data_IF_418669036867
#
_entry.id   IF_418669036867
#
_cell.length_a   1.000
_cell.length_b   1.000
_cell.length_c   1.000
_cell.angle_alpha   90.00
_cell.angle_beta   90.00
_cell.angle_gamma   90.00
#
_symmetry.space_group_name_H-M   'P 1'
#
loop_
_entity.id
_entity.type
_entity.pdbx_description
1 polymer ?
#
# COMPACT_ATOMS: atom_id res chain seq x y z
N UNK A 1 -44.51 7.27 3.91
CA UNK A 1 -45.08 6.55 2.83
C UNK A 1 -44.11 6.58 1.80
N UNK A 2 -43.93 4.84 1.26
CA UNK A 2 -42.78 4.68 0.49
C UNK A 2 -42.78 5.02 -0.87
N UNK A 3 -41.69 5.70 -1.37
CA UNK A 3 -41.62 5.93 -2.74
C UNK A 3 -41.90 5.19 -4.05
N UNK A 4 -42.97 5.50 -4.99
CA UNK A 4 -43.34 4.95 -5.86
C UNK A 4 -42.41 4.49 -7.04
N UNK A 5 -40.89 5.35 -7.45
CA UNK A 5 -40.39 5.53 -8.11
C UNK A 5 -38.92 4.74 -7.38
N UNK A 6 -38.55 3.61 -8.24
CA UNK A 6 -37.47 2.97 -7.75
C UNK A 6 -35.71 3.89 -7.78
N UNK A 7 -35.92 5.10 -9.23
CA UNK A 7 -34.98 5.84 -8.62
C UNK A 7 -34.38 7.26 -7.30
N UNK A 8 -35.70 7.32 -6.91
CA UNK A 8 -35.93 8.42 -6.00
C UNK A 8 -35.32 7.49 -4.68
N UNK A 9 -35.65 6.20 -4.91
CA UNK A 9 -35.58 5.37 -3.37
C UNK A 9 -33.81 4.90 -3.55
N UNK A 10 -33.30 5.22 -4.77
CA UNK A 10 -31.65 5.00 -4.50
C UNK A 10 -31.02 6.08 -4.43
N UNK A 11 -31.40 7.28 -4.95
CA UNK A 11 -30.87 8.74 -4.86
C UNK A 11 -31.66 8.75 -3.04
N UNK A 12 -32.65 8.48 -2.64
CA UNK A 12 -32.38 8.62 -0.77
C UNK A 12 -31.59 7.88 -0.19
N UNK A 13 -31.31 6.70 -0.44
CA UNK A 13 -30.54 5.81 0.29
C UNK A 13 -29.03 6.37 0.28
N UNK A 14 -28.79 6.56 -1.25
CA UNK A 14 -27.22 7.03 -1.69
C UNK A 14 -27.28 8.33 -0.78
N UNK A 15 -27.69 8.90 -0.82
CA UNK A 15 -27.51 10.93 -0.19
C UNK A 15 -27.48 10.59 1.44
N UNK A 16 -28.42 9.35 2.15
CA UNK A 16 -28.45 9.34 3.31
C UNK A 16 -26.93 8.73 3.96
N UNK A 17 -26.64 7.30 3.15
CA UNK A 17 -25.49 7.03 3.29
C UNK A 17 -24.38 8.19 3.69
N UNK A 18 -24.35 9.10 2.03
CA UNK A 18 -23.34 10.08 1.80
C UNK A 18 -23.20 11.16 3.15
N UNK A 19 -24.23 11.38 3.76
CA UNK A 19 -24.75 12.53 4.89
C UNK A 19 -24.17 11.77 5.93
N UNK A 20 -24.29 10.26 5.81
CA UNK A 20 -23.93 9.60 7.73
C UNK A 20 -22.30 9.89 7.76
N UNK A 21 -21.73 9.96 6.63
CA UNK A 21 -20.34 10.33 5.99
C UNK A 21 -19.94 11.10 6.31
N UNK A 22 -20.34 12.49 5.78
CA UNK A 22 -19.81 13.63 5.67
C UNK A 22 -20.81 14.66 6.73
N UNK A 23 -21.45 14.42 7.36
CA UNK A 23 -22.31 14.97 8.72
C UNK A 23 -23.08 15.69 7.86
N UNK A 24 -23.81 17.08 9.45
CA UNK A 24 -24.96 17.89 8.60
C UNK A 24 -24.40 18.79 8.25
N UNK A 25 -23.38 19.43 7.71
CA UNK A 25 -22.47 20.23 6.83
C UNK A 25 -23.32 20.39 5.28
N UNK A 26 -23.54 18.83 5.28
CA UNK A 26 -23.46 18.34 3.64
C UNK A 26 -24.84 18.27 3.31
N UNK A 27 -26.06 18.42 4.35
CA UNK A 27 -27.63 18.70 4.05
C UNK A 27 -27.93 19.83 3.72
N UNK A 28 -27.31 20.82 4.41
CA UNK A 28 -27.16 22.64 4.58
C UNK A 28 -27.27 22.78 2.78
N UNK A 29 -25.97 22.21 2.62
CA UNK A 29 -25.64 22.33 0.63
C UNK A 29 -26.72 22.11 -0.18
N UNK A 30 -27.50 20.35 0.23
CA UNK A 30 -28.05 19.90 -0.52
C UNK A 30 -29.78 20.35 -0.68
N UNK A 31 -30.28 20.83 0.57
CA UNK A 31 -31.07 21.58 0.74
C UNK A 31 -30.96 22.92 -0.54
N UNK A 32 -30.53 23.46 -1.54
CA UNK A 32 -30.01 24.33 -2.34
C UNK A 32 -31.01 23.85 -3.96
N UNK A 33 -30.79 22.33 -3.98
CA UNK A 33 -30.80 21.91 -5.24
C UNK A 33 -32.38 21.26 -5.14
N UNK A 34 -33.11 21.07 -5.95
CA UNK A 34 -34.51 20.93 -5.86
C UNK A 34 -34.45 19.28 -6.50
N UNK A 35 -33.75 18.56 -6.86
CA UNK A 35 -33.28 17.09 -6.65
C UNK A 35 -33.66 16.64 -5.31
N UNK A 36 -33.15 17.36 -4.59
CA UNK A 36 -33.60 16.45 -2.92
C UNK A 36 -34.43 17.15 -2.49
N UNK A 37 -35.37 17.09 -2.97
CA UNK A 37 -36.51 18.08 -2.49
C UNK A 37 -37.27 17.04 -1.21
N UNK A 38 -36.83 15.79 -1.13
CA UNK A 38 -37.42 15.00 0.24
C UNK A 38 -36.60 15.66 1.41
N UNK A 39 -35.57 16.37 1.56
CA UNK A 39 -34.79 16.88 2.50
C UNK A 39 -35.29 17.73 3.31
N UNK A 40 -36.60 18.39 2.58
CA UNK A 40 -37.29 19.42 3.44
C UNK A 40 -38.27 18.69 3.94
N UNK A 41 -38.45 19.05 5.34
CA UNK A 41 -39.77 18.92 6.38
C UNK A 41 -41.19 18.67 5.49
N UNK A 42 -41.30 19.69 4.50
CA UNK A 42 -42.69 19.78 4.19
C UNK A 42 -43.03 18.72 2.56
N UNK A 43 -41.97 17.71 2.42
CA UNK A 43 -42.24 16.65 1.59
C UNK A 43 -43.13 15.29 2.11
N UNK A 44 -43.59 14.63 1.75
CA UNK A 44 -44.48 13.84 1.96
C UNK A 44 -43.35 12.74 1.66
N UNK A 45 -41.91 12.43 1.45
CA UNK A 45 -40.75 12.08 1.39
C UNK A 45 -40.14 12.03 2.44
N UNK A 46 -40.10 13.11 3.06
CA UNK A 46 -38.71 12.98 4.29
C UNK A 46 -39.34 12.06 5.17
N UNK A 47 -40.42 11.59 5.91
CA UNK A 47 -40.33 10.48 6.83
C UNK A 47 -39.56 9.77 6.29
N UNK A 48 -39.43 9.14 5.08
CA UNK A 48 -38.57 7.77 4.81
C UNK A 48 -37.13 8.32 4.49
N UNK A 49 -36.65 9.30 4.33
CA UNK A 49 -35.35 9.83 4.23
C UNK A 49 -35.27 9.46 5.77
N UNK A 50 -35.54 10.29 7.09
CA UNK A 50 -35.23 10.11 8.12
C UNK A 50 -35.88 8.21 8.32
N UNK A 51 -36.26 7.91 7.94
CA UNK A 51 -36.19 6.16 8.93
C UNK A 51 -34.86 5.92 8.22
N UNK A 52 -34.31 5.99 6.92
CA UNK A 52 -33.34 5.23 6.01
C UNK A 52 -32.19 5.55 6.60
N UNK A 53 -31.67 7.00 6.93
CA UNK A 53 -31.13 8.05 7.99
C UNK A 53 -30.50 7.29 9.34
N UNK A 54 -31.93 7.13 9.75
CA UNK A 54 -32.04 5.98 11.50
C UNK A 54 -32.04 4.72 11.30
N UNK A 55 -31.55 3.91 10.50
CA UNK A 55 -31.86 2.56 9.95
C UNK A 55 -29.98 2.44 10.32
N UNK A 56 -29.85 1.29 10.96
CA UNK A 56 -28.83 1.31 10.68
C UNK A 56 -28.05 0.20 9.52
N UNK A 57 -27.22 0.72 8.57
CA UNK A 57 -26.75 -0.05 7.56
C UNK A 57 -26.99 -1.54 7.80
N UNK A 58 -28.45 -1.61 6.95
CA UNK A 58 -28.64 -3.39 6.63
C UNK A 58 -28.18 -3.53 5.19
N UNK A 59 -27.20 -4.17 5.18
CA UNK A 59 -26.29 -4.71 4.05
C UNK A 59 -27.90 -5.48 3.57
N UNK A 60 -28.61 -4.98 2.83
CA UNK A 60 -29.23 -5.60 1.80
C UNK A 60 -29.39 -5.31 0.48
N UNK A 61 -28.02 -5.10 -0.35
CA UNK A 61 -27.77 -4.71 -1.90
C UNK A 61 -26.40 -5.00 -2.10
N UNK A 62 -25.95 -5.72 -1.62
CA UNK A 62 -24.26 -6.32 -1.79
C UNK A 62 -23.67 -7.37 -1.54
N UNK A 63 -25.13 -8.37 -2.09
CA UNK A 63 -24.56 -9.66 -2.09
C UNK A 63 -23.24 -10.31 -2.65
N UNK A 64 -22.77 -9.30 -4.32
CA UNK A 64 -21.81 -9.15 -4.79
C UNK A 64 -20.31 -8.74 -4.69
N UNK A 65 -20.63 -7.98 -3.68
CA UNK A 65 -19.24 -7.38 -3.41
C UNK A 65 -18.53 -7.82 -2.22
N UNK A 66 -19.24 -8.69 -1.35
CA UNK A 66 -18.63 -9.43 -0.51
C UNK A 66 -17.61 -10.58 -1.15
N UNK A 67 -17.41 -10.77 -2.42
CA UNK A 67 -16.81 -11.89 -2.59
C UNK A 67 -15.47 -10.88 -3.17
N UNK A 68 -15.16 -9.65 -2.85
CA UNK A 68 -13.58 -9.45 -2.67
C UNK A 68 -13.10 -8.33 -1.73
N UNK A 69 -13.81 -8.98 -0.49
CA UNK A 69 -12.88 -9.01 0.78
C UNK A 69 -12.44 -10.04 0.77
N UNK A 70 -11.68 -10.34 -0.41
CA UNK A 70 -10.02 -11.63 0.54
C UNK A 70 -10.40 -11.94 1.87
N UNK A 71 -10.56 -12.81 2.53
CA UNK A 71 -10.83 -12.50 3.96
C UNK A 71 -8.58 -12.74 3.97
N UNK A 72 -8.37 -11.48 4.46
CA UNK A 72 -6.95 -10.85 4.86
C UNK A 72 -6.89 -11.74 6.36
N UNK A 73 -6.82 -12.73 6.41
CA UNK A 73 -6.42 -13.64 7.44
C UNK A 73 -4.95 -12.70 8.16
N UNK A 74 -5.36 -12.66 9.26
CA UNK A 74 -4.05 -11.47 9.56
C UNK A 74 -3.21 -12.68 10.02
N UNK A 75 -2.10 -11.84 9.77
CA UNK A 75 -0.53 -12.56 9.65
C UNK A 75 -0.39 -12.89 11.28
N UNK A 76 -0.09 -14.15 11.62
CA UNK A 76 -0.31 -14.37 12.87
C UNK A 76 1.27 -13.87 13.29
N UNK A 77 1.54 -13.76 14.89
CA UNK A 77 2.41 -13.56 15.35
C UNK A 77 3.86 -14.29 15.22
N UNK A 78 5.13 -14.33 14.67
CA UNK A 78 6.21 -15.07 14.62
C UNK A 78 6.54 -15.45 15.62
N UNK A 79 7.13 -16.75 15.75
CA UNK A 79 7.98 -17.19 16.77
C UNK A 79 9.51 -16.72 16.75
N UNK A 80 9.36 -15.67 17.50
CA UNK A 80 10.82 -14.78 17.65
C UNK A 80 11.94 -15.74 18.61
N UNK A 81 11.29 -16.36 19.35
CA UNK A 81 12.05 -17.51 20.66
C UNK A 81 12.47 -18.89 20.66
N UNK A 82 11.54 -19.24 19.07
CA UNK A 82 11.89 -21.02 18.93
C UNK A 82 13.21 -20.71 17.27
N UNK A 83 13.14 -20.03 16.59
CA UNK A 83 14.39 -19.85 15.44
C UNK A 83 15.66 -19.54 16.40
N UNK A 84 16.19 -20.65 16.46
CA UNK A 84 17.46 -20.35 16.87
C UNK A 84 18.37 -21.08 15.73
N UNK A 85 19.30 -20.96 15.17
CA UNK A 85 20.48 -21.61 14.00
C UNK A 85 21.17 -22.57 14.94
N UNK A 86 20.54 -24.06 14.77
CA UNK A 86 22.12 -24.74 15.69
C UNK A 86 23.41 -24.67 15.30
N UNK A 87 23.92 -24.32 14.17
CA UNK A 87 24.69 -24.35 13.61
C UNK A 87 26.19 -23.86 14.01
N UNK A 88 25.57 -22.67 15.05
CA UNK A 88 27.05 -21.64 15.25
C UNK A 88 27.58 -22.01 16.68
N UNK A 89 29.03 -21.72 16.54
CA UNK A 89 29.67 -22.31 17.84
C UNK A 89 28.73 -21.13 19.05
N UNK A 90 29.52 -22.26 20.03
CA UNK A 90 29.08 -22.29 21.36
C UNK A 90 29.55 -20.65 21.87
N UNK A 91 30.98 -20.58 21.53
CA UNK A 91 31.49 -19.47 21.95
C UNK A 91 31.13 -18.05 21.43
N UNK A 92 30.42 -17.61 20.23
CA UNK A 92 29.66 -16.72 19.37
C UNK A 92 28.34 -16.83 19.53
N UNK A 93 27.78 -17.74 20.13
CA UNK A 93 26.52 -18.01 20.42
C UNK A 93 26.30 -17.12 21.74
N UNK A 94 27.29 -17.35 22.68
CA UNK A 94 27.51 -16.59 23.89
C UNK A 94 27.83 -15.32 23.55
N UNK A 95 29.13 -14.85 23.02
CA UNK A 95 29.04 -13.09 22.88
C UNK A 95 28.26 -12.84 21.84
N UNK A 96 27.32 -13.39 21.32
CA UNK A 96 26.24 -12.35 20.11
C UNK A 96 25.16 -12.17 21.23
N UNK A 97 24.71 -13.17 22.27
CA UNK A 97 23.97 -13.15 23.08
C UNK A 97 23.95 -12.02 24.07
N UNK A 98 25.60 -11.96 24.87
CA UNK A 98 26.08 -10.80 25.50
C UNK A 98 25.95 -9.55 24.97
N UNK A 99 26.42 -9.81 23.78
CA UNK A 99 26.24 -7.79 23.01
C UNK A 99 24.88 -7.62 22.79
N UNK A 100 24.28 -8.30 22.47
CA UNK A 100 22.57 -8.00 22.34
C UNK A 100 22.09 -7.56 23.46
N UNK A 101 21.96 -8.31 24.39
CA UNK A 101 21.92 -7.93 25.61
C UNK A 101 22.59 -6.14 26.26
N UNK A 102 23.85 -6.29 26.01
CA UNK A 102 24.06 -4.61 26.40
C UNK A 102 23.49 -3.80 25.06
N UNK A 103 23.50 -3.90 24.05
CA UNK A 103 22.85 -3.12 22.71
C UNK A 103 21.34 -3.14 22.95
N UNK A 104 20.68 -3.97 24.03
CA UNK A 104 19.15 -4.04 23.93
C UNK A 104 19.14 -2.61 25.13
N UNK A 105 19.80 -3.24 26.09
CA UNK A 105 19.23 -2.11 27.08
C UNK A 105 20.14 -0.38 26.60
N UNK A 106 21.24 0.02 26.01
CA UNK A 106 21.40 0.94 25.49
C UNK A 106 21.85 0.81 24.09
N UNK A 107 21.06 1.97 23.09
CA UNK A 107 21.50 2.08 21.72
C UNK A 107 23.08 2.26 21.27
N UNK A 108 23.49 3.26 22.10
CA UNK A 108 24.98 3.87 21.94
C UNK A 108 25.72 3.08 22.38
N UNK A 109 25.90 2.21 23.08
CA UNK A 109 26.70 1.04 23.40
C UNK A 109 27.49 0.29 21.91
N UNK A 110 26.25 0.15 20.79
CA UNK A 110 26.69 -0.63 20.04
C UNK A 110 27.82 0.35 18.71
N UNK A 111 27.78 1.42 18.97
CA UNK A 111 28.77 2.50 18.25
C UNK A 111 29.70 2.65 19.02
N UNK A 112 30.14 2.17 20.54
CA UNK A 112 31.15 2.17 21.25
C UNK A 112 31.79 1.28 20.82
N UNK A 113 30.84 0.01 20.71
CA UNK A 113 31.87 -1.15 20.59
C UNK A 113 32.47 -1.32 19.35
N UNK A 114 31.55 -1.21 18.73
CA UNK A 114 32.19 -1.10 16.58
C UNK A 114 33.08 -0.21 16.96
N UNK A 115 33.10 0.73 17.25
CA UNK A 115 34.74 1.85 17.28
C UNK A 115 35.65 1.46 17.88
N UNK A 116 35.75 0.93 18.89
CA UNK A 116 36.87 0.40 19.84
C UNK A 116 37.21 -1.36 19.70
N UNK A 117 36.36 -1.83 18.88
CA UNK A 117 36.94 -3.15 18.69
C UNK A 117 36.60 -3.55 16.92
N UNK A 118 37.57 -3.49 16.51
CA UNK A 118 38.17 -3.60 15.17
C UNK A 118 38.43 -5.35 15.65
N UNK A 119 38.74 -5.93 16.34
CA UNK A 119 38.76 -7.40 16.22
C UNK A 119 37.88 -8.13 15.32
N UNK A 120 38.68 -9.17 15.00
CA UNK A 120 37.92 -10.25 13.85
C UNK A 120 36.28 -11.12 14.90
N UNK A 121 36.40 -10.90 15.99
CA UNK A 121 34.96 -11.84 16.59
C UNK A 121 33.98 -11.07 16.80
N UNK A 122 34.29 -9.93 16.87
CA UNK A 122 32.85 -9.29 16.44
C UNK A 122 32.18 -8.31 14.99
N UNK A 123 32.80 -9.09 13.72
CA UNK A 123 32.24 -8.74 12.17
C UNK A 123 31.19 -8.93 11.77
N UNK A 124 30.09 -9.83 13.02
CA UNK A 124 28.52 -9.99 12.90
C UNK A 124 27.99 -8.66 13.37
N UNK A 125 28.94 -7.62 13.89
CA UNK A 125 27.91 -5.90 13.80
C UNK A 125 27.61 -5.55 12.25
N UNK A 126 28.44 -5.54 10.96
CA UNK A 126 28.22 -5.11 9.96
C UNK A 126 27.32 -6.22 9.67
N UNK A 127 26.13 -5.75 8.71
CA UNK A 127 24.89 -6.15 7.89
C UNK A 127 25.38 -7.28 6.76
N UNK A 128 26.66 -6.89 6.43
CA UNK A 128 27.28 -8.20 5.54
C UNK A 128 27.21 -9.13 6.06
N UNK A 129 27.56 -9.65 7.20
CA UNK A 129 27.35 -11.28 7.99
C UNK A 129 26.68 -11.85 8.09
N UNK A 130 26.39 -12.94 7.90
CA UNK A 130 25.35 -13.97 8.09
C UNK A 130 24.85 -14.23 9.32
N UNK A 131 25.36 -13.57 10.69
CA UNK A 131 25.09 -13.64 11.53
C UNK A 131 24.47 -12.30 12.42
N UNK A 132 24.98 -11.45 11.63
CA UNK A 132 23.51 -10.19 11.82
C UNK A 132 22.52 -10.40 12.38
N UNK A 133 21.79 -11.10 11.39
CA UNK A 133 20.63 -11.37 11.16
C UNK A 133 20.07 -11.87 12.77
N UNK A 134 21.39 -12.93 13.10
CA UNK A 134 20.68 -13.83 14.63
C UNK A 134 20.89 -12.58 15.29
N UNK A 135 21.80 -11.51 15.43
CA UNK A 135 22.37 -10.79 16.33
C UNK A 135 21.00 -9.88 16.58
N UNK A 136 20.33 -9.27 15.55
CA UNK A 136 19.40 -8.46 15.25
C UNK A 136 18.22 -9.20 15.90
N UNK A 137 17.70 -10.15 15.55
CA UNK A 137 17.22 -11.13 16.28
C UNK A 137 16.80 -11.02 17.51
N UNK A 138 17.95 -11.46 18.33
CA UNK A 138 18.50 -11.36 19.56
C UNK A 138 17.84 -10.01 20.42
N UNK A 139 18.92 -8.66 19.80
CA UNK A 139 18.42 -7.26 19.96
C UNK A 139 16.66 -7.22 19.83
N UNK A 140 16.24 -7.39 19.01
CA UNK A 140 14.59 -7.12 19.27
C UNK A 140 13.85 -8.72 20.64
N UNK A 141 14.81 -9.59 20.76
CA UNK A 141 13.75 -10.26 21.93
C UNK A 141 14.10 -10.09 23.08
N UNK A 142 15.22 -9.13 23.32
CA UNK A 142 15.76 -8.61 24.71
C UNK A 142 14.59 -7.07 24.49
N UNK A 143 14.87 -6.88 24.10
CA UNK A 143 13.95 -5.28 23.78
C UNK A 143 12.19 -5.74 24.09
N UNK A 144 11.86 -6.66 23.78
CA UNK A 144 10.55 -7.27 23.73
C UNK A 144 10.30 -7.85 25.27
N UNK A 145 11.72 -8.62 25.78
CA UNK A 145 11.58 -8.99 27.24
C UNK A 145 11.28 -7.59 28.48
N UNK A 146 12.31 -6.53 27.88
CA UNK A 146 12.48 -5.10 28.97
C UNK A 146 11.05 -4.69 28.67
N UNK A 147 10.42 -5.07 27.35
CA UNK A 147 9.33 -3.78 27.84
C UNK A 147 7.76 -4.45 28.25
N UNK A 148 8.09 -5.85 28.18
CA UNK A 148 6.99 -7.06 29.03
C UNK A 148 7.23 -7.30 30.35
N UNK A 149 8.19 -6.62 30.91
CA UNK A 149 8.67 -7.00 31.98
C UNK A 149 7.42 -6.56 33.28
N UNK A 150 6.68 -6.02 33.17
CA UNK A 150 5.53 -5.95 33.94
C UNK A 150 4.27 -6.52 33.81
N UNK A 151 4.53 -7.40 32.22
CA UNK A 151 3.27 -7.96 31.91
C UNK A 151 3.06 -9.44 32.52
N UNK A 152 2.35 -9.95 33.46
CA UNK A 152 1.96 -11.20 33.34
C UNK A 152 1.60 -12.42 32.46
N UNK A 153 1.85 -13.15 31.55
CA UNK A 153 1.03 -13.90 30.47
C UNK A 153 0.27 -14.82 31.25
N UNK A 154 -0.80 -14.22 31.41
CA UNK A 154 -2.12 -15.45 31.99
C UNK A 154 -2.79 -15.76 30.53
N UNK A 155 -2.01 -17.08 29.59
CA UNK A 155 -3.35 -17.06 28.85
C UNK A 155 -3.69 -18.45 29.49
N UNK A 156 -5.33 -18.41 28.88
CA UNK A 156 -5.94 -19.59 29.20
C UNK A 156 -5.51 -20.89 27.95
N UNK A 157 -6.05 -22.10 28.24
CA UNK A 157 -6.01 -23.51 27.35
C UNK A 157 -6.66 -23.40 26.50
N UNK A 158 -7.84 -22.62 26.53
CA UNK A 158 -8.79 -22.24 24.73
C UNK A 158 -8.07 -21.19 24.22
N UNK A 159 -7.77 -20.15 24.49
CA UNK A 159 -7.12 -18.85 23.84
C UNK A 159 -6.07 -19.48 22.95
N UNK A 160 -4.78 -20.46 23.79
CA UNK A 160 -3.90 -20.93 23.30
C UNK A 160 -4.26 -21.88 22.01
N UNK A 161 -5.22 -22.82 22.29
CA UNK A 161 -5.93 -23.19 21.36
C UNK A 161 -6.66 -22.63 19.98
N UNK A 162 -6.99 -21.60 20.10
CA UNK A 162 -7.72 -20.41 19.00
C UNK A 162 -6.18 -19.51 18.13
N UNK A 163 -5.66 -19.39 19.11
CA UNK A 163 -4.18 -18.69 18.38
C UNK A 163 -3.37 -20.09 17.65
N UNK A 164 -3.37 -21.31 18.04
CA UNK A 164 -2.87 -22.37 17.22
C UNK A 164 -3.69 -22.41 16.24
N UNK A 165 -5.25 -22.16 15.88
CA UNK A 165 -6.05 -22.61 15.10
C UNK A 165 -6.11 -21.75 14.12
N UNK A 166 -5.97 -20.35 14.05
CA UNK A 166 -5.72 -19.23 13.44
C UNK A 166 -4.51 -18.66 12.75
N UNK A 167 -3.50 -19.78 13.41
CA UNK A 167 -1.99 -19.84 12.87
C UNK A 167 -1.85 -20.84 11.81
N UNK A 168 -2.70 -21.98 11.46
CA UNK A 168 -2.83 -22.93 10.88
C UNK A 168 -3.58 -22.20 9.69
N UNK A 169 -4.61 -22.01 9.86
CA UNK A 169 -5.99 -21.33 8.92
C UNK A 169 -4.40 -20.13 8.25
N UNK A 170 -4.26 -19.49 8.62
CA UNK A 170 -2.86 -18.55 8.08
C UNK A 170 -2.40 -19.68 6.66
N UNK A 171 -1.12 -20.35 7.80
CA UNK A 171 -0.49 -21.62 7.02
C UNK A 171 -1.04 -21.67 5.44
N UNK A 172 -2.44 -22.35 5.36
CA UNK A 172 -3.24 -22.82 4.48
C UNK A 172 -3.42 -22.11 3.40
N UNK A 173 -3.65 -20.67 4.01
CA UNK A 173 -4.02 -19.68 3.34
C UNK A 173 -2.51 -19.18 2.41
N UNK A 174 -1.48 -18.96 2.92
CA UNK A 174 -0.15 -18.20 2.78
C UNK A 174 0.23 -19.63 1.52
N UNK A 175 -0.36 -20.76 1.67
CA UNK A 175 0.27 -22.19 1.23
C UNK A 175 -0.47 -21.79 -0.16
N UNK A 176 -2.02 -21.42 -0.14
CA UNK A 176 -2.79 -20.75 -1.54
C UNK A 176 -2.29 -20.19 -2.25
N UNK A 177 -1.99 -19.02 -1.52
CA UNK A 177 -1.33 -17.97 -2.09
C UNK A 177 -0.22 -18.19 -3.03
N UNK A 178 1.05 -19.07 -2.49
CA UNK A 178 2.06 -19.50 -3.56
C UNK A 178 1.73 -20.72 -3.98
N UNK A 179 0.53 -21.07 -3.97
CA UNK A 179 0.10 -21.73 -4.92
C UNK A 179 -0.50 -21.15 -6.48
N UNK A 180 -1.38 -19.81 -5.84
CA UNK A 180 -2.00 -18.95 -7.11
C UNK A 180 -1.04 -18.46 -7.75
N UNK A 181 0.15 -17.97 -6.98
CA UNK A 181 1.56 -16.74 -7.21
C UNK A 181 2.36 -18.07 -8.68
N UNK A 182 2.49 -19.09 -8.46
CA UNK A 182 3.07 -20.53 -8.61
C UNK A 182 2.48 -20.39 -10.57
N UNK A 183 0.69 -20.53 -9.52
CA UNK A 183 0.23 -21.34 -11.08
C UNK A 183 0.28 -19.63 -12.58
N UNK A 184 0.22 -18.29 -11.59
CA UNK A 184 0.41 -17.29 -12.58
C UNK A 184 1.75 -17.00 -13.08
N UNK A 185 3.26 -17.66 -12.38
CA UNK A 185 4.32 -17.68 -12.89
C UNK A 185 4.54 -18.82 -14.19
N UNK A 186 3.68 -19.86 -14.01
CA UNK A 186 3.64 -20.70 -15.18
C UNK A 186 3.11 -20.40 -16.30
N UNK A 187 1.80 -19.56 -15.89
CA UNK A 187 1.13 -19.21 -17.11
C UNK A 187 1.65 -18.13 -17.57
N UNK A 188 2.66 -17.52 -17.01
CA UNK A 188 3.51 -16.24 -17.29
C UNK A 188 4.56 -16.50 -18.82
N UNK A 189 4.93 -17.68 -18.20
CA UNK A 189 6.16 -18.42 -19.08
C UNK A 189 5.74 -19.08 -19.99
N UNK A 190 4.76 -19.91 -20.13
CA UNK A 190 3.96 -20.32 -20.95
C UNK A 190 3.56 -19.52 -22.37
N UNK A 191 2.98 -18.19 -22.23
CA UNK A 191 2.58 -16.91 -22.90
C UNK A 191 4.18 -16.46 -23.50
N UNK A 192 5.20 -16.35 -22.36
CA UNK A 192 6.01 -15.71 -22.83
C UNK A 192 6.86 -16.75 -24.09
N UNK A 193 6.74 -18.04 -23.82
CA UNK A 193 7.46 -18.86 -24.48
C UNK A 193 6.87 -19.10 -26.34
N UNK A 194 5.36 -18.51 -25.39
CA UNK A 194 4.62 -18.67 -27.34
C UNK A 194 4.46 -17.59 -28.20
N UNK A 195 5.19 -16.52 -27.24
CA UNK A 195 5.46 -15.11 -28.26
C UNK A 195 6.16 -15.14 -29.48
N UNK A 196 5.94 -15.19 -30.96
CA UNK A 196 7.00 -15.04 -31.28
C UNK A 196 7.71 -13.46 -31.31
N UNK A 197 9.36 -13.83 -31.19
CA UNK A 197 9.65 -12.79 -30.47
C UNK A 197 10.38 -12.24 -31.90
N UNK A 198 10.16 -12.81 -33.85
CA UNK A 198 10.51 -12.23 -34.52
C UNK A 198 10.19 -11.44 -34.89
N UNK A 199 8.83 -10.74 -34.44
CA UNK A 199 8.11 -9.94 -35.22
C UNK A 199 7.71 -8.48 -34.15
N UNK A 200 8.43 -7.79 -34.82
CA UNK A 200 9.08 -6.71 -33.98
C UNK A 200 9.17 -5.37 -34.75
N UNK A 201 8.70 -4.56 -34.55
CA UNK A 201 8.33 -2.86 -34.67
C UNK A 201 9.83 -2.07 -33.97
N UNK A 202 10.65 -1.87 -34.72
CA UNK A 202 11.52 -1.26 -33.58
C UNK A 202 11.35 0.50 -34.24
N UNK A 203 11.09 1.21 -32.84
CA UNK A 203 10.75 2.35 -32.80
C UNK A 203 12.25 3.42 -32.60
N UNK A 204 12.96 3.31 -32.28
CA UNK A 204 14.00 3.84 -32.14
C UNK A 204 15.19 3.02 -31.11
N UNK A 205 16.31 3.67 -31.41
CA UNK A 205 17.91 2.75 -30.78
C UNK A 205 18.11 3.67 -29.50
N UNK A 206 18.96 3.38 -28.25
CA UNK A 206 19.35 4.46 -27.71
C UNK A 206 20.81 3.65 -27.74
N UNK A 207 21.90 4.38 -28.02
CA UNK A 207 23.31 4.37 -27.90
C UNK A 207 23.79 5.00 -26.45
N UNK A 208 24.34 4.34 -25.40
CA UNK A 208 25.01 4.97 -24.79
C UNK A 208 26.57 5.16 -25.18
N UNK A 209 26.96 6.18 -25.15
CA UNK A 209 28.08 6.65 -25.56
C UNK A 209 29.25 6.36 -24.82
N UNK A 210 30.23 5.45 -25.46
CA UNK A 210 31.58 4.50 -25.08
C UNK A 210 32.44 5.84 -24.11
N UNK A 211 32.22 7.00 -24.11
CA UNK A 211 32.72 7.74 -23.33
C UNK A 211 32.17 8.46 -21.90
N UNK A 212 31.13 7.71 -21.46
CA UNK A 212 29.97 8.44 -20.12
C UNK A 212 30.49 7.47 -19.08
N UNK A 213 31.52 7.83 -18.42
CA UNK A 213 32.06 7.18 -17.55
C UNK A 213 31.56 7.26 -15.81
N UNK A 214 30.14 8.28 -16.46
CA UNK A 214 29.24 8.54 -15.48
C UNK A 214 28.16 8.17 -15.36
N UNK A 215 27.52 6.73 -15.24
CA UNK A 215 26.13 6.34 -15.46
C UNK A 215 25.81 6.84 -13.62
N UNK A 216 24.30 7.16 -13.91
CA UNK A 216 23.71 7.73 -12.57
C UNK A 216 23.47 6.16 -12.29
N UNK A 217 23.54 5.84 -10.93
CA UNK A 217 22.65 4.79 -10.22
C UNK A 217 21.47 4.49 -10.76
N UNK A 218 21.01 2.90 -10.56
CA UNK A 218 19.70 3.00 -11.41
C UNK A 218 18.68 3.30 -9.97
N UNK A 219 17.12 3.68 -10.16
CA UNK A 219 16.39 3.68 -9.33
C UNK A 219 16.09 2.50 -8.63
N UNK A 220 15.83 2.74 -7.26
CA UNK A 220 15.72 1.11 -6.67
C UNK A 220 14.16 0.21 -6.96
N UNK A 221 13.65 -0.05 -7.89
CA UNK A 221 12.68 -1.01 -8.05
C UNK A 221 11.70 -1.75 -7.43
N UNK A 222 12.86 -1.96 -6.47
CA UNK A 222 11.89 -3.02 -5.37
C UNK A 222 10.76 -1.78 -4.35
N UNK A 223 11.54 -0.62 -4.39
CA UNK A 223 11.07 0.15 -3.96
C UNK A 223 9.96 1.20 -4.42
N UNK A 224 10.00 1.22 -5.80
CA UNK A 224 9.05 1.69 -6.33
C UNK A 224 7.66 0.70 -6.40
N UNK A 225 7.59 -0.94 -6.92
CA UNK A 225 6.68 -1.73 -6.41
C UNK A 225 5.66 -1.11 -5.16
N UNK A 226 6.36 -0.74 -4.11
CA UNK A 226 5.46 -0.40 -2.63
C UNK A 226 4.69 0.04 -3.44
N UNK A 227 2.57 0.12 -2.23
CA UNK A 227 1.99 0.70 -2.70
C UNK A 227 2.08 2.24 -2.48
N UNK A 228 2.98 2.36 -1.01
CA UNK A 228 2.99 4.14 -0.85
C UNK A 228 4.76 4.52 -0.64
N UNK A 229 4.70 5.74 -0.72
CA UNK A 229 6.00 6.26 -0.62
C UNK A 229 6.19 6.48 0.58
N UNK A 230 7.53 6.24 1.31
CA UNK A 230 7.52 7.08 2.64
C UNK A 230 8.67 8.06 2.44
N UNK A 231 7.69 8.50 3.61
CA UNK A 231 8.58 10.31 3.37
C UNK A 231 10.32 10.81 3.38
N UNK A 232 11.27 9.43 3.69
CA UNK A 232 12.46 9.42 3.42
C UNK A 232 13.13 9.28 2.48
N UNK A 233 12.18 8.72 1.42
CA UNK A 233 12.39 8.22 0.70
C UNK A 233 13.21 9.30 -1.12
N UNK A 234 14.36 9.27 -0.95
CA UNK A 234 15.03 9.98 -1.83
C UNK A 234 15.46 9.56 -3.30
N UNK A 235 13.93 8.96 -3.67
CA UNK A 235 14.33 8.17 -5.00
C UNK A 235 14.34 9.03 -6.42
N UNK A 236 13.50 10.08 -6.46
CA UNK A 236 12.83 10.98 -6.83
C UNK A 236 13.71 12.32 -7.25
N UNK A 237 14.09 12.72 -6.00
CA UNK A 237 15.21 13.72 -5.69
C UNK A 237 16.37 14.15 -6.49
N UNK A 238 16.49 12.79 -7.74
CA UNK A 238 18.08 12.27 -8.51
C UNK A 238 17.18 12.89 -10.08
N UNK A 239 16.07 12.92 -10.40
CA UNK A 239 15.76 12.89 -11.70
C UNK A 239 14.50 13.73 -12.01
N UNK A 240 15.34 14.66 -12.29
CA UNK A 240 14.64 16.17 -12.99
C UNK A 240 14.10 15.80 -14.47
N UNK A 241 12.77 16.56 -14.15
CA UNK A 241 12.01 16.42 -15.58
C UNK A 241 12.62 16.79 -16.76
N UNK A 242 13.23 15.82 -17.82
CA UNK A 242 13.57 16.64 -19.03
C UNK A 242 12.81 17.76 -20.15
N UNK A 243 11.39 17.96 -19.52
CA UNK A 243 10.42 18.78 -20.25
C UNK A 243 10.43 19.90 -20.04
N UNK A 244 11.08 21.06 -19.48
CA UNK A 244 11.74 22.10 -18.50
C UNK A 244 12.30 22.98 -19.96
N UNK A 245 13.65 22.56 -20.08
CA UNK A 245 14.68 23.45 -20.70
C UNK A 245 14.56 23.72 -22.19
N UNK A 246 13.36 22.14 -23.03
CA UNK A 246 12.83 22.57 -23.78
C UNK A 246 11.81 23.47 -24.39
N UNK A 247 10.64 23.57 -23.25
CA UNK A 247 9.94 24.88 -23.96
C UNK A 247 10.26 26.25 -23.67
N UNK A 248 11.60 26.50 -22.50
CA UNK A 248 12.15 27.83 -22.66
C UNK A 248 12.78 28.25 -24.05
N UNK A 249 13.28 27.06 -24.88
CA UNK A 249 13.96 27.32 -26.12
C UNK A 249 12.76 27.78 -27.49
N UNK A 250 11.88 26.98 -27.35
CA UNK A 250 10.82 27.26 -28.33
C UNK A 250 9.67 28.41 -28.19
N UNK A 251 9.63 28.67 -26.97
CA UNK A 251 8.98 29.76 -26.70
C UNK A 251 9.31 31.65 -27.12
N UNK A 252 10.97 31.69 -27.42
CA UNK A 252 11.74 32.71 -27.68
C UNK A 252 11.63 33.23 -29.26
N UNK A 253 11.36 32.26 -30.02
CA UNK A 253 11.15 32.47 -31.73
C UNK A 253 9.90 32.71 -31.82
N UNK A 254 8.57 32.75 -31.48
CA UNK A 254 7.54 33.37 -32.37
C UNK A 254 6.68 34.63 -31.33
N UNK A 255 7.13 35.91 -31.34
CA UNK A 255 6.51 36.86 -30.87
C UNK A 255 6.55 37.81 -32.23
N UNK A 256 6.20 37.75 -33.42
CA UNK A 256 5.41 38.70 -34.20
C UNK A 256 4.59 38.31 -35.00
N UNK A 257 3.06 38.61 -34.97
CA UNK A 257 2.27 38.52 -35.40
C UNK A 257 0.93 38.57 -35.03
N UNK A 258 -0.42 39.08 -35.12
CA UNK A 258 -1.71 39.42 -34.17
C UNK A 258 -2.40 38.24 -34.39
N UNK A 259 -3.75 38.38 -33.09
CA UNK A 259 -4.69 37.41 -33.08
C UNK A 259 -5.64 37.14 -33.74
N UNK A 260 -6.34 35.92 -33.46
CA UNK A 260 -7.47 36.29 -32.75
C UNK A 260 -7.90 35.44 -31.68
N UNK A 261 -8.56 35.76 -30.25
CA UNK A 261 -8.84 34.32 -28.95
C UNK A 261 -9.06 32.99 -29.00
N UNK A 262 -8.15 32.52 -28.06
CA UNK A 262 -8.66 31.50 -28.40
C UNK A 262 -9.68 30.70 -26.74
N UNK A 263 -10.83 30.33 -27.39
CA UNK A 263 -12.16 30.12 -26.66
C UNK A 263 -11.14 28.65 -25.84
N UNK A 264 -11.73 29.14 -24.22
CA UNK A 264 -11.25 28.76 -22.92
C UNK A 264 -11.83 27.12 -23.01
N UNK A 265 -10.65 26.00 -23.08
CA UNK A 265 -11.01 24.74 -23.54
C UNK A 265 -11.76 24.33 -21.51
N UNK A 266 -12.64 23.90 -21.41
CA UNK A 266 -12.84 22.77 -20.38
C UNK A 266 -12.10 21.56 -20.47
N UNK A 267 -11.11 21.28 -19.51
CA UNK A 267 -10.87 20.27 -19.73
C UNK A 267 -11.73 19.50 -18.43
N UNK A 268 -12.45 18.24 -18.62
CA UNK A 268 -12.75 17.17 -18.26
C UNK A 268 -11.59 15.89 -17.34
N UNK A 269 -11.78 15.11 -16.25
CA UNK A 269 -11.35 14.27 -15.58
C UNK A 269 -11.73 13.09 -17.04
N UNK A 270 -10.45 12.33 -16.67
CA UNK A 270 -10.39 10.97 -17.08
C UNK A 270 -11.74 9.87 -17.08
N UNK A 271 -12.35 9.54 -18.37
CA UNK A 271 -13.11 8.78 -17.69
C UNK A 271 -14.98 8.96 -18.75
N UNK A 272 -14.84 10.16 -19.32
CA UNK A 272 -16.26 10.56 -20.01
C UNK A 272 -15.84 10.21 -21.35
N UNK A 273 -16.95 9.22 -21.98
CA UNK A 273 -16.91 8.82 -23.75
C UNK A 273 -17.88 9.13 -24.08
N UNK A 274 -17.82 9.94 -25.40
CA UNK A 274 -19.10 10.42 -25.97
C UNK A 274 -19.72 9.42 -26.83
N UNK A 275 -20.66 8.89 -26.33
CA UNK A 275 -21.07 8.07 -27.04
C UNK A 275 -22.26 9.02 -27.71
N UNK A 276 -22.26 9.39 -28.67
CA UNK A 276 -23.26 10.04 -30.22
C UNK A 276 -24.48 9.20 -30.15
N UNK A 277 -25.11 9.02 -29.61
CA UNK A 277 -26.35 8.83 -30.20
C UNK A 277 -27.06 9.64 -31.34
N UNK A 278 -26.70 9.39 -32.82
CA UNK A 278 -27.57 10.01 -33.74
C UNK A 278 -29.11 9.54 -33.24
N UNK A 279 -30.17 10.37 -33.84
CA UNK A 279 -31.23 9.83 -34.06
C UNK A 279 -32.13 10.79 -35.27
N UNK A 280 -32.06 9.83 -36.49
CA UNK A 280 -33.14 10.62 -37.37
C UNK A 280 -34.31 11.84 -36.92
#
# INVERSE_FOLDING_TARGET
MEPQDPQIREDIKTTATYIKQHGASFESKLLEDERFSFIKKDDPLHEYYIKVLNEPATNSGNEEDIGRREHEIAKPRNFLFSQYDTGISRRDMEIIKLTARYCALDESNLGCIASKHGEGSLQFLNSSHPLHNTFTDFVTQYKRIISSEDQQIKKTKSEIIDECFGRAQYWEFAKDQDQEHNKLVELCKIQFAAIPWDEFTQVAKFFIPDHTDTLVDALDLSQMRLRRVQPNMKIFDRVSPVNEEQKAALDQVKSKGGAPGSKKRKIRAAGETRLKKNKK
#
